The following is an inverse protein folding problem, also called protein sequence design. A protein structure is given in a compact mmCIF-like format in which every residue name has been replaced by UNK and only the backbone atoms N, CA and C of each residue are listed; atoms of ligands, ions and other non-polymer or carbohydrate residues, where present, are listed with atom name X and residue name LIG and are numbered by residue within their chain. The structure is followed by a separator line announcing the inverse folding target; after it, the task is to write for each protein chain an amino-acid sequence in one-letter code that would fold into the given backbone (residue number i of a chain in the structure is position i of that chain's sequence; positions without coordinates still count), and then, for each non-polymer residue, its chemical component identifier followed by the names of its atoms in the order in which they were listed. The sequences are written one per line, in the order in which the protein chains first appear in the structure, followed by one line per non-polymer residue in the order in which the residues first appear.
data_IF_777816069384
#
_entry.id   IF_777816069384
#
_cell.length_a   1.000
_cell.length_b   1.000
_cell.length_c   1.000
_cell.angle_alpha   90.00
_cell.angle_beta   90.00
_cell.angle_gamma   90.00
#
_symmetry.space_group_name_H-M   'P 1'
#
loop_
_entity.id
_entity.type
_entity.pdbx_description
1 polymer ?
#
# COMPACT_ATOMS: atom_id res chain seq x y z
N UNK A 1 -39.34 -48.30 6.75
CA UNK A 1 -40.22 -47.77 7.65
C UNK A 1 -40.02 -47.02 9.07
N UNK A 2 -40.33 -45.60 9.26
CA UNK A 2 -39.67 -44.81 10.38
C UNK A 2 -38.69 -44.08 10.10
N UNK A 3 -38.30 -43.34 9.16
CA UNK A 3 -39.26 -42.09 9.56
C UNK A 3 -39.49 -41.34 10.93
N UNK A 4 -39.07 -40.76 11.27
CA UNK A 4 -39.09 -39.61 12.28
C UNK A 4 -37.07 -39.94 13.27
N UNK A 5 -36.45 -38.67 13.34
CA UNK A 5 -36.74 -37.54 14.59
C UNK A 5 -35.70 -36.49 14.31
N UNK A 6 -35.54 -35.93 13.00
CA UNK A 6 -35.25 -34.15 13.32
C UNK A 6 -35.08 -33.46 14.49
N UNK A 7 -34.58 -34.01 15.66
CA UNK A 7 -34.65 -33.31 17.16
C UNK A 7 -34.33 -31.91 16.53
N UNK A 8 -35.76 -30.96 16.42
CA UNK A 8 -35.45 -29.60 17.15
C UNK A 8 -35.10 -29.24 18.15
N UNK A 9 -33.35 -28.77 18.46
CA UNK A 9 -33.20 -28.24 19.74
C UNK A 9 -33.56 -26.56 19.51
N UNK A 10 -35.23 -26.37 20.25
CA UNK A 10 -35.42 -24.69 20.42
C UNK A 10 -34.43 -24.72 22.09
N UNK A 11 -34.13 -23.75 21.47
CA UNK A 11 -33.10 -22.86 22.36
C UNK A 11 -34.03 -21.96 23.25
N UNK A 12 -34.99 -22.40 24.53
CA UNK A 12 -35.81 -21.54 25.66
C UNK A 12 -34.93 -20.10 26.38
N UNK A 13 -35.36 -19.35 24.85
CA UNK A 13 -35.07 -18.03 25.68
C UNK A 13 -35.57 -17.41 26.94
N UNK A 14 -35.95 -18.31 27.51
CA UNK A 14 -36.85 -17.80 28.89
C UNK A 14 -36.23 -17.64 30.28
N UNK A 15 -34.70 -17.08 30.42
CA UNK A 15 -34.16 -17.19 31.50
C UNK A 15 -32.86 -15.67 31.31
N UNK A 16 -33.29 -14.88 31.08
CA UNK A 16 -32.73 -13.59 30.81
C UNK A 16 -33.24 -12.80 31.99
N UNK A 17 -34.59 -12.95 31.50
CA UNK A 17 -35.30 -11.18 32.23
C UNK A 17 -35.44 -11.55 33.59
N UNK A 18 -34.77 -12.74 34.82
CA UNK A 18 -35.04 -12.07 36.03
C UNK A 18 -33.47 -11.79 36.46
N UNK A 19 -32.53 -10.83 35.89
CA UNK A 19 -32.02 -9.87 36.44
C UNK A 19 -32.17 -8.44 37.26
N UNK A 20 -33.54 -7.74 37.04
CA UNK A 20 -34.08 -6.85 36.79
C UNK A 20 -35.31 -7.00 38.05
N UNK A 21 -34.92 -7.31 38.93
CA UNK A 21 -36.04 -7.51 40.35
C UNK A 21 -34.69 -7.10 41.92
N UNK A 22 -34.47 -5.78 41.44
CA UNK A 22 -34.27 -5.09 42.66
C UNK A 22 -33.30 -3.70 42.46
N UNK A 23 -33.53 -3.29 41.12
CA UNK A 23 -32.72 -2.14 40.78
C UNK A 23 -33.69 -0.62 40.34
N UNK A 24 -33.13 0.04 41.53
CA UNK A 24 -33.40 1.42 41.27
C UNK A 24 -33.45 1.93 39.65
N UNK A 25 -34.59 2.63 39.53
CA UNK A 25 -35.01 3.25 38.26
C UNK A 25 -33.98 4.09 37.89
N UNK A 26 -33.44 4.17 36.87
CA UNK A 26 -32.19 4.83 36.31
C UNK A 26 -33.45 6.12 35.70
N UNK A 27 -33.05 7.71 36.20
CA UNK A 27 -34.17 8.70 35.50
C UNK A 27 -34.01 8.93 34.00
N UNK A 28 -34.96 9.26 33.19
CA UNK A 28 -34.80 9.67 31.71
C UNK A 28 -34.18 10.66 31.72
N UNK A 29 -33.37 11.23 32.44
CA UNK A 29 -32.75 12.66 32.30
C UNK A 29 -31.12 12.18 32.40
N UNK A 30 -30.71 10.89 33.22
CA UNK A 30 -29.85 10.41 33.26
C UNK A 30 -29.12 9.80 32.44
N UNK A 31 -30.09 8.77 31.59
CA UNK A 31 -29.83 8.30 30.15
C UNK A 31 -29.78 9.56 28.94
N UNK A 32 -30.86 10.65 29.13
CA UNK A 32 -30.73 11.82 27.87
C UNK A 32 -29.06 12.39 28.45
N UNK A 33 -28.72 13.08 29.42
CA UNK A 33 -27.13 13.38 29.30
C UNK A 33 -26.31 12.62 28.86
N UNK A 34 -26.26 11.12 28.70
CA UNK A 34 -25.46 10.27 28.64
C UNK A 34 -25.26 10.11 27.25
N UNK A 35 -26.53 9.87 26.41
CA UNK A 35 -26.47 10.19 24.61
C UNK A 35 -25.99 11.37 24.29
N UNK A 36 -26.46 12.45 24.77
CA UNK A 36 -25.38 13.65 24.17
C UNK A 36 -24.24 13.75 24.82
N UNK A 37 -23.79 13.33 25.72
CA UNK A 37 -22.41 13.37 25.97
C UNK A 37 -21.72 12.78 24.83
N UNK A 38 -22.09 11.20 25.06
CA UNK A 38 -21.34 10.49 23.60
C UNK A 38 -21.82 11.30 22.28
N UNK A 39 -22.67 11.43 22.13
CA UNK A 39 -22.89 12.30 20.62
C UNK A 39 -21.97 13.44 20.19
N UNK A 40 -21.91 14.33 21.41
CA UNK A 40 -21.42 15.14 21.55
C UNK A 40 -19.30 14.61 21.40
N UNK A 41 -18.84 14.22 22.18
CA UNK A 41 -17.97 13.07 21.72
C UNK A 41 -17.22 12.65 20.59
N UNK A 42 -18.38 11.57 20.64
CA UNK A 42 -18.69 10.74 19.01
C UNK A 42 -17.74 11.99 17.70
N UNK A 43 -18.45 12.93 17.48
CA UNK A 43 -18.13 14.00 16.83
C UNK A 43 -16.43 14.26 16.37
N UNK A 44 -15.68 14.38 17.50
CA UNK A 44 -14.46 14.75 18.07
C UNK A 44 -13.30 13.42 17.24
N UNK A 45 -14.05 12.58 18.28
CA UNK A 45 -13.27 11.01 18.00
C UNK A 45 -12.77 10.63 16.51
N UNK A 46 -13.40 11.34 15.60
CA UNK A 46 -13.11 11.12 14.37
C UNK A 46 -11.38 11.02 13.70
N UNK A 47 -10.98 12.41 13.70
CA UNK A 47 -9.90 12.68 12.47
C UNK A 47 -8.46 12.61 12.47
N UNK A 48 -8.49 12.04 13.95
CA UNK A 48 -6.60 11.32 14.04
C UNK A 48 -6.02 10.22 13.35
N UNK A 49 -6.48 9.51 12.37
CA UNK A 49 -5.76 8.69 11.78
C UNK A 49 -5.33 9.05 10.36
N UNK A 50 -5.46 10.37 9.58
CA UNK A 50 -5.29 10.81 8.42
C UNK A 50 -4.23 10.87 7.90
N UNK A 51 -3.46 11.41 8.97
CA UNK A 51 -2.01 12.07 8.69
C UNK A 51 -0.66 11.40 8.79
N UNK A 52 -1.17 9.77 9.89
CA UNK A 52 0.35 9.20 10.00
C UNK A 52 0.44 8.06 9.31
N UNK A 53 -1.58 7.79 8.54
CA UNK A 53 -1.16 7.38 7.41
C UNK A 53 -0.25 7.28 6.11
N UNK A 54 -0.69 8.75 5.38
CA UNK A 54 0.11 9.14 4.58
C UNK A 54 1.77 9.37 4.67
N UNK A 55 2.17 9.57 5.63
CA UNK A 55 3.82 9.10 5.94
C UNK A 55 4.37 7.95 6.25
N UNK A 56 3.55 6.94 6.86
CA UNK A 56 3.92 5.69 7.07
C UNK A 56 4.18 4.79 5.49
N UNK A 57 3.13 5.39 4.44
CA UNK A 57 3.31 5.08 3.56
C UNK A 57 4.56 5.50 2.39
N UNK A 58 4.91 6.55 2.72
CA UNK A 58 6.44 7.43 2.04
C UNK A 58 7.17 6.54 2.41
N UNK A 59 7.18 6.26 3.68
CA UNK A 59 8.25 5.54 4.29
C UNK A 59 8.54 3.91 4.24
N UNK A 60 7.76 2.85 3.65
CA UNK A 60 7.53 1.87 3.07
C UNK A 60 8.07 1.72 1.59
N UNK A 61 7.71 3.04 1.16
CA UNK A 61 8.21 3.28 -0.47
C UNK A 61 9.64 3.26 -0.39
N UNK A 62 9.97 3.99 0.48
CA UNK A 62 11.79 4.58 0.37
C UNK A 62 12.52 3.52 0.82
N UNK A 63 11.57 2.49 1.65
CA UNK A 63 12.21 1.29 2.40
C UNK A 63 12.56 0.04 1.13
N UNK A 64 10.86 0.10 0.68
CA UNK A 64 10.76 -0.79 -1.05
C UNK A 64 11.80 -0.48 -1.83
N UNK A 65 12.19 1.09 -2.55
CA UNK A 65 12.85 1.69 -3.22
C UNK A 65 14.79 0.49 -2.84
N UNK A 66 14.68 1.73 -1.56
CA UNK A 66 16.55 0.74 -1.06
C UNK A 66 16.68 -0.46 -1.14
N UNK A 67 15.59 -1.01 -1.34
CA UNK A 67 15.58 -3.17 -1.10
C UNK A 67 15.74 -3.36 -2.88
N UNK A 68 15.04 -2.83 -3.70
CA UNK A 68 15.28 -2.78 -4.99
C UNK A 68 16.66 -2.26 -5.45
N UNK A 69 17.09 -1.32 -4.95
CA UNK A 69 18.34 -0.47 -5.07
C UNK A 69 19.28 -1.65 -4.95
N UNK A 70 19.34 -1.93 -3.52
CA UNK A 70 20.38 -3.02 -2.75
C UNK A 70 20.99 -4.05 -4.39
N UNK A 71 19.41 -4.90 -4.64
CA UNK A 71 19.50 -6.04 -5.59
C UNK A 71 20.15 -5.58 -6.65
N UNK A 72 20.18 -4.32 -7.43
CA UNK A 72 20.67 -4.20 -8.53
C UNK A 72 21.92 -3.37 -8.56
N UNK A 73 22.41 -2.90 -7.05
CA UNK A 73 23.93 -2.32 -7.05
C UNK A 73 24.36 -3.73 -6.82
N UNK A 74 24.20 -4.74 -6.17
CA UNK A 74 25.00 -5.92 -6.39
C UNK A 74 25.55 -6.34 -7.42
N UNK A 75 24.39 -6.26 -8.86
CA UNK A 75 24.74 -6.49 -10.51
C UNK A 75 25.80 -5.51 -10.72
N UNK A 76 25.60 -4.64 -10.49
CA UNK A 76 27.01 -4.11 -11.43
C UNK A 76 28.19 -4.21 -10.31
N UNK A 77 28.37 -4.51 -9.07
CA UNK A 77 29.68 -4.85 -8.46
C UNK A 77 29.83 -6.31 -8.64
N UNK A 78 29.16 -7.59 -9.52
CA UNK A 78 30.00 -8.35 -10.12
C UNK A 78 29.58 -8.94 -11.32
N UNK A 79 29.14 -8.10 -12.13
CA UNK A 79 29.26 -7.85 -13.61
C UNK A 79 29.20 -6.87 -14.03
N UNK A 80 29.85 -5.36 -14.07
CA UNK A 80 29.45 -4.66 -14.60
C UNK A 80 29.76 -4.52 -16.21
N UNK A 81 29.99 -5.42 -16.52
CA UNK A 81 29.37 -5.20 -18.59
C UNK A 81 28.13 -5.90 -19.09
N UNK A 82 27.49 -6.58 -17.93
CA UNK A 82 25.94 -6.61 -18.59
C UNK A 82 25.17 -5.74 -18.36
N UNK A 83 24.39 -5.74 -19.51
CA UNK A 83 23.25 -5.01 -19.70
C UNK A 83 22.08 -5.27 -18.61
N UNK A 84 21.25 -4.56 -17.90
CA UNK A 84 20.06 -4.63 -17.50
C UNK A 84 19.30 -5.16 -18.19
N UNK A 85 18.04 -6.39 -18.71
CA UNK A 85 17.51 -6.65 -19.15
C UNK A 85 16.20 -7.84 -18.30
N UNK A 86 15.41 -7.78 -19.36
CA UNK A 86 13.89 -8.44 -18.55
C UNK A 86 14.53 -9.82 -17.73
N UNK A 87 15.02 -10.27 -18.35
CA UNK A 87 15.68 -11.72 -17.20
C UNK A 87 16.44 -11.65 -16.63
N UNK A 88 16.76 -10.40 -16.53
CA UNK A 88 18.22 -9.66 -15.34
C UNK A 88 17.39 -9.24 -14.36
N UNK A 89 16.30 -8.39 -14.73
CA UNK A 89 15.62 -7.73 -13.75
C UNK A 89 14.82 -9.04 -12.86
N UNK A 90 14.28 -9.57 -13.70
CA UNK A 90 13.18 -10.85 -13.13
C UNK A 90 14.18 -11.34 -12.09
N UNK A 91 15.46 -11.82 -12.26
CA UNK A 91 16.66 -12.29 -11.56
C UNK A 91 16.65 -11.81 -9.85
N UNK A 92 16.96 -10.36 -10.23
CA UNK A 92 17.33 -9.53 -9.02
C UNK A 92 16.43 -9.40 -8.19
N UNK A 93 15.19 -9.05 -8.70
CA UNK A 93 13.55 -9.12 -7.95
C UNK A 93 12.80 -10.19 -7.17
N UNK A 94 13.58 -11.16 -8.23
CA UNK A 94 12.49 -12.39 -7.73
C UNK A 94 11.12 -12.70 -8.33
N UNK A 95 10.48 -11.41 -9.44
CA UNK A 95 9.26 -11.05 -9.85
C UNK A 95 9.23 -11.12 -10.71
N UNK A 96 8.09 -11.25 -11.90
CA UNK A 96 8.03 -10.87 -13.36
C UNK A 96 8.37 -9.74 -13.40
N UNK A 97 8.63 -9.39 -14.20
CA UNK A 97 9.35 -7.90 -15.03
C UNK A 97 8.53 -7.84 -16.27
N UNK A 98 8.28 -6.73 -16.82
CA UNK A 98 7.66 -6.31 -17.71
C UNK A 98 7.90 -5.00 -18.63
N UNK A 99 8.67 -5.16 -19.70
CA UNK A 99 9.15 -4.14 -20.51
C UNK A 99 7.65 -3.43 -20.98
N UNK A 100 7.61 -2.04 -20.46
CA UNK A 100 6.64 -1.33 -21.16
C UNK A 100 7.38 -0.42 -22.84
N UNK A 101 8.37 -0.18 -22.18
CA UNK A 101 8.97 0.81 -23.89
C UNK A 101 9.11 -0.14 -24.72
N UNK A 102 9.57 0.47 -26.49
CA UNK A 102 9.44 -0.01 -27.26
C UNK A 102 11.17 -1.05 -26.74
N UNK A 103 10.96 -1.92 -27.38
CA UNK A 103 12.45 -2.89 -27.53
C UNK A 103 13.51 -2.20 -28.02
N UNK A 104 14.69 -1.40 -27.37
CA UNK A 104 15.71 -0.96 -27.98
C UNK A 104 15.56 0.94 -27.45
N UNK A 105 14.17 1.31 -26.98
CA UNK A 105 14.03 2.37 -26.56
C UNK A 105 15.01 3.46 -25.49
N UNK A 106 15.04 4.64 -25.39
CA UNK A 106 16.22 5.41 -24.93
C UNK A 106 15.47 6.23 -24.17
N UNK A 107 14.88 6.48 -22.53
CA UNK A 107 15.26 5.65 -21.68
C UNK A 107 14.13 3.82 -21.48
N UNK A 108 14.34 3.05 -21.32
CA UNK A 108 14.03 2.04 -21.23
C UNK A 108 13.25 1.68 -19.57
N UNK A 109 11.91 1.49 -19.97
CA UNK A 109 11.18 1.29 -18.91
C UNK A 109 10.25 0.16 -18.67
N UNK A 110 10.53 -0.23 -17.63
CA UNK A 110 10.31 -1.94 -17.13
C UNK A 110 9.12 -0.97 -15.57
N UNK A 111 8.32 -2.31 -15.38
CA UNK A 111 6.97 -2.58 -14.30
C UNK A 111 7.41 -3.78 -14.10
N UNK A 112 6.75 -3.91 -12.27
CA UNK A 112 6.96 -4.78 -11.70
C UNK A 112 5.79 -5.31 -10.84
N UNK A 113 4.84 -5.93 -11.91
CA UNK A 113 3.33 -6.16 -11.96
C UNK A 113 2.96 -6.99 -10.19
N UNK A 114 3.97 -7.72 -9.71
CA UNK A 114 3.87 -8.55 -8.39
C UNK A 114 3.60 -7.33 -7.53
N UNK A 115 5.05 -6.37 -7.38
CA UNK A 115 5.47 -5.24 -6.09
C UNK A 115 4.51 -3.65 -6.33
N UNK A 116 3.78 -3.75 -5.18
CA UNK A 116 3.04 -2.59 -5.42
C UNK A 116 3.26 -1.41 -4.30
N UNK A 117 3.27 -0.23 -4.66
CA UNK A 117 3.58 0.75 -3.85
C UNK A 117 2.14 0.64 -3.13
N UNK A 118 2.10 1.65 -1.72
CA UNK A 118 0.82 1.42 -0.96
C UNK A 118 -0.11 2.04 -1.10
N UNK A 119 -0.78 2.60 -2.71
CA UNK A 119 -1.59 3.14 -3.81
C UNK A 119 -1.38 2.09 -4.56
N UNK A 120 -1.71 1.18 -4.88
CA UNK A 120 -1.89 0.03 -5.48
C UNK A 120 -1.18 -0.07 -6.97
N UNK A 121 0.10 1.06 -7.16
CA UNK A 121 0.38 0.89 -8.56
C UNK A 121 1.88 0.40 -8.65
N UNK A 122 2.09 -0.56 -9.78
CA UNK A 122 3.27 -1.09 -9.56
C UNK A 122 4.72 -0.47 -9.96
N UNK A 123 5.81 -0.69 -9.05
CA UNK A 123 7.07 -0.35 -9.19
C UNK A 123 7.31 -0.06 -10.81
N UNK A 124 7.99 1.32 -10.79
CA UNK A 124 8.59 1.39 -12.39
C UNK A 124 10.08 1.73 -11.90
N UNK A 125 10.90 0.99 -12.93
CA UNK A 125 12.15 0.76 -13.36
C UNK A 125 12.87 1.27 -14.77
N UNK A 126 13.45 2.80 -14.48
CA UNK A 126 13.64 3.69 -15.85
C UNK A 126 15.33 3.04 -15.55
N UNK A 127 15.77 2.39 -17.10
CA UNK A 127 17.15 2.19 -17.38
C UNK A 127 17.46 3.36 -18.05
N UNK A 128 18.50 4.05 -18.12
CA UNK A 128 18.72 5.20 -18.59
C UNK A 128 19.73 4.70 -19.96
N UNK A 129 20.26 5.51 -21.22
CA UNK A 129 21.39 4.65 -21.98
C UNK A 129 22.70 4.62 -21.41
N UNK A 130 22.88 3.27 -21.96
CA UNK A 130 24.19 3.02 -21.34
C UNK A 130 24.04 2.44 -19.92
N UNK A 131 22.94 2.35 -19.48
CA UNK A 131 23.28 2.16 -18.38
C UNK A 131 23.61 3.22 -17.13
N UNK A 132 23.82 4.60 -17.68
CA UNK A 132 24.79 5.86 -17.13
C UNK A 132 23.78 5.91 -16.19
N UNK A 133 22.11 5.60 -15.56
CA UNK A 133 21.37 5.54 -14.56
C UNK A 133 20.59 5.04 -14.34
N UNK A 134 20.18 4.28 -13.06
CA UNK A 134 19.01 3.38 -13.19
C UNK A 134 18.07 4.17 -11.97
N UNK A 135 16.83 4.39 -12.36
CA UNK A 135 15.79 5.39 -11.44
C UNK A 135 14.50 4.09 -11.55
N UNK A 136 14.43 4.26 -10.02
CA UNK A 136 12.70 3.62 -9.30
C UNK A 136 11.93 4.36 -9.13
N UNK A 137 11.11 4.36 -9.69
CA UNK A 137 9.42 5.62 -9.44
C UNK A 137 8.35 4.32 -9.18
N UNK A 138 8.02 5.21 -8.30
CA UNK A 138 6.57 5.13 -7.52
C UNK A 138 5.61 6.50 -8.10
N UNK A 139 4.42 5.73 -8.10
CA UNK A 139 3.19 7.02 -8.66
C UNK A 139 2.73 8.11 -7.81
N UNK A 140 2.73 7.20 -6.22
CA UNK A 140 2.23 8.01 -4.55
C UNK A 140 0.77 8.00 -5.25
N UNK A 141 0.59 9.07 -4.61
CA UNK A 141 -1.31 8.94 -4.10
C UNK A 141 -2.15 9.26 -5.26
N UNK A 142 -1.96 9.84 -6.44
CA UNK A 142 -1.90 10.50 -7.31
C UNK A 142 -2.51 10.01 -8.44
N UNK A 143 -1.78 8.39 -8.31
CA UNK A 143 -1.49 7.64 -9.24
C UNK A 143 -1.41 8.14 -10.88
N UNK A 144 -0.70 8.61 -11.15
CA UNK A 144 -0.56 9.66 -12.47
C UNK A 144 1.27 10.18 -12.56
N UNK A 145 1.70 9.10 -13.73
CA UNK A 145 2.71 9.55 -13.82
C UNK A 145 3.24 10.87 -14.43
N UNK A 146 3.71 11.58 -13.50
CA UNK A 146 4.11 12.84 -13.35
C UNK A 146 5.17 13.26 -13.78
N UNK A 147 6.40 12.55 -13.89
CA UNK A 147 7.54 12.15 -14.57
C UNK A 147 7.51 12.05 -15.91
N UNK A 148 6.68 11.51 -16.55
CA UNK A 148 6.21 11.32 -18.32
C UNK A 148 5.50 12.26 -18.95
N UNK A 149 4.59 13.41 -18.16
CA UNK A 149 4.21 14.60 -18.27
C UNK A 149 4.73 15.47 -18.43
N UNK A 150 6.41 15.90 -17.49
CA UNK A 150 7.42 16.81 -17.74
C UNK A 150 7.57 17.08 -16.01
N UNK A 151 9.18 17.43 -15.91
CA UNK A 151 9.38 17.45 -14.52
C UNK A 151 9.58 18.90 -14.07
N UNK A 152 8.15 19.73 -14.16
CA UNK A 152 7.69 21.06 -13.21
C UNK A 152 7.62 20.86 -11.72
N UNK A 153 7.98 21.69 -10.77
CA UNK A 153 8.46 21.44 -9.57
C UNK A 153 6.69 21.65 -9.05
N UNK A 154 5.72 21.90 -9.72
CA UNK A 154 4.10 21.66 -9.59
C UNK A 154 3.93 20.11 -9.40
N UNK A 155 4.53 19.42 -10.54
CA UNK A 155 3.77 18.31 -11.10
C UNK A 155 4.41 17.17 -10.07
N UNK A 156 5.58 17.02 -9.59
CA UNK A 156 6.40 16.34 -8.75
C UNK A 156 6.50 15.90 -7.42
N UNK A 157 5.06 16.27 -7.07
CA UNK A 157 4.85 17.13 -5.35
C UNK A 157 5.01 15.59 -4.62
N UNK A 158 4.52 14.40 -5.45
CA UNK A 158 3.71 13.20 -4.49
C UNK A 158 4.55 11.97 -4.87
N UNK A 159 5.15 12.03 -6.79
CA UNK A 159 5.81 10.78 -7.09
C UNK A 159 7.16 10.85 -6.38
N UNK A 160 7.66 9.54 -5.97
CA UNK A 160 8.48 9.40 -5.62
C UNK A 160 9.68 8.59 -6.59
N UNK A 161 11.00 9.45 -7.10
CA UNK A 161 11.73 9.14 -8.03
C UNK A 161 12.84 9.12 -6.94
N UNK A 162 13.49 7.81 -7.45
CA UNK A 162 15.12 7.26 -6.98
C UNK A 162 16.08 7.00 -7.80
N UNK A 163 17.11 7.89 -8.08
CA UNK A 163 18.04 8.14 -9.49
C UNK A 163 19.04 7.30 -8.80
N UNK A 164 19.52 6.73 -9.67
CA UNK A 164 21.23 5.86 -8.99
C UNK A 164 22.22 5.94 -10.27
N UNK A 165 23.26 5.89 -10.24
CA UNK A 165 23.83 6.42 -11.41
C UNK A 165 25.06 5.09 -10.96
N UNK A 166 25.35 4.05 -11.37
CA UNK A 166 25.88 2.96 -11.40
C UNK A 166 27.04 3.30 -11.88
N UNK A 167 28.03 3.56 -11.48
CA UNK A 167 29.28 3.86 -11.51
C UNK A 167 30.22 2.47 -12.19
N UNK A 168 30.85 2.03 -12.90
CA UNK A 168 31.64 0.96 -13.21
C UNK A 168 33.15 0.87 -12.03
#
# INVERSE_FOLDING_TARGET
MICFFLKKEGITIRRIYNIFQSEKGVTLIELLAVIIIIGLLSTFLIPKLNSFTNNSQVTIVETDIRLLKSNIQEHFVDDPTKTLNEDLLKKYFGTPVKLVSASGADPAYYTLPEKKDPWGNPYEVIVGKKELFVAFHAFGPNQTNDIKNGITATNIKDDILAIFYPKP
#
